data_IF_429123955499
#
_entry.id   IF_429123955499
#
_cell.length_a   1.000
_cell.length_b   1.000
_cell.length_c   1.000
_cell.angle_alpha   90.00
_cell.angle_beta   90.00
_cell.angle_gamma   90.00
#
_symmetry.space_group_name_H-M   'P 1'
#
loop_
_entity.id
_entity.type
_entity.pdbx_description
1 polymer ?
#
# COMPACT_ATOMS: atom_id res chain seq x y z
N UNK A 1 -9.65 4.49 -1.16
CA UNK A 1 -8.97 3.80 -2.08
C UNK A 1 -8.82 2.19 -2.09
N UNK A 2 -9.08 1.60 -3.41
CA UNK A 2 -9.45 0.12 -3.70
C UNK A 2 -8.05 -0.55 -4.28
N UNK A 3 -8.27 -1.92 -3.31
CA UNK A 3 -7.19 -2.93 -3.49
C UNK A 3 -7.89 -3.90 -4.41
N UNK A 4 -7.47 -4.98 -5.09
CA UNK A 4 -7.38 -6.30 -5.40
C UNK A 4 -7.45 -6.54 -6.94
N UNK A 5 -8.29 -7.66 -7.11
CA UNK A 5 -8.13 -7.80 -8.83
C UNK A 5 -9.45 -8.06 -9.56
N UNK A 6 -9.48 -8.03 -10.63
CA UNK A 6 -10.32 -8.20 -11.62
C UNK A 6 -10.61 -9.88 -11.59
N UNK A 7 -11.92 -10.71 -12.10
CA UNK A 7 -11.78 -12.17 -12.20
C UNK A 7 -10.32 -12.51 -12.70
N UNK A 8 -9.58 -13.14 -12.35
CA UNK A 8 -7.94 -13.70 -12.68
C UNK A 8 -6.62 -13.16 -12.61
N UNK A 9 -7.01 -12.25 -11.90
CA UNK A 9 -5.70 -12.07 -11.18
C UNK A 9 -5.11 -10.84 -11.40
N UNK A 10 -5.84 -9.77 -12.04
CA UNK A 10 -4.99 -8.65 -12.25
C UNK A 10 -4.97 -7.72 -10.57
N UNK A 11 -3.89 -7.76 -10.08
CA UNK A 11 -3.36 -7.13 -8.59
C UNK A 11 -3.19 -5.75 -8.90
N UNK A 12 -4.16 -4.81 -8.41
CA UNK A 12 -3.22 -3.45 -8.58
C UNK A 12 -4.34 -2.35 -6.72
N UNK A 13 -3.59 -1.14 -7.27
CA UNK A 13 -4.22 -0.53 -5.99
C UNK A 13 -4.54 0.44 -6.86
N UNK A 14 -5.61 1.20 -6.47
CA UNK A 14 -6.56 2.58 -7.11
C UNK A 14 -6.62 3.38 -5.91
N UNK A 15 -6.38 4.44 -6.43
CA UNK A 15 -6.64 5.44 -5.35
C UNK A 15 -7.22 6.62 -5.90
N UNK A 16 -8.49 7.10 -4.73
CA UNK A 16 -9.51 7.96 -5.38
C UNK A 16 -8.32 9.71 -5.26
N UNK A 17 -7.20 9.93 -4.51
CA UNK A 17 -5.88 10.79 -5.19
C UNK A 17 -5.03 10.61 -5.46
N UNK A 18 -4.05 11.05 -5.91
CA UNK A 18 -2.70 10.59 -6.41
C UNK A 18 -1.70 11.85 -5.34
N UNK A 19 -2.68 12.51 -5.15
CA UNK A 19 -1.89 14.13 -4.62
C UNK A 19 -2.42 14.18 -2.76
N UNK A 20 -2.22 14.97 -2.06
CA UNK A 20 -2.71 14.81 -0.85
C UNK A 20 -1.87 16.32 0.02
N UNK A 21 -2.91 16.44 0.84
CA UNK A 21 -1.81 17.69 1.88
C UNK A 21 -0.90 17.16 2.71
N UNK A 22 0.06 17.81 2.88
CA UNK A 22 1.18 17.05 4.40
C UNK A 22 0.41 17.17 5.39
N UNK A 23 0.45 16.54 6.11
CA UNK A 23 -0.10 16.59 8.16
C UNK A 23 -0.82 15.29 8.19
N UNK A 24 -1.83 15.23 8.74
CA UNK A 24 -2.47 13.83 8.70
C UNK A 24 -3.39 13.14 7.50
N UNK A 25 -3.31 12.50 7.30
CA UNK A 25 -3.67 11.66 6.33
C UNK A 25 -3.96 10.06 6.71
N UNK A 26 -5.62 10.19 6.27
CA UNK A 26 -6.20 8.93 6.94
C UNK A 26 -6.03 7.80 5.65
N UNK A 27 -5.79 6.68 5.50
CA UNK A 27 -6.21 5.81 4.56
C UNK A 27 -7.32 4.76 4.66
N UNK A 28 -8.16 4.93 3.51
CA UNK A 28 -9.54 4.01 3.98
C UNK A 28 -8.90 3.06 2.76
N UNK A 29 -9.21 1.65 2.79
CA UNK A 29 -8.71 0.57 1.99
C UNK A 29 -9.49 -0.31 1.98
N UNK A 30 -9.98 -0.25 0.98
CA UNK A 30 -11.70 -1.72 0.51
C UNK A 30 -10.75 -2.33 -0.15
N UNK A 31 -10.93 -3.63 0.14
CA UNK A 31 -10.35 -5.01 -0.52
C UNK A 31 -11.60 -5.54 -1.81
N UNK A 32 -11.19 -4.96 -2.53
CA UNK A 32 -12.76 -5.59 -3.67
C UNK A 32 -12.21 -6.99 -4.58
N UNK A 33 -10.77 -7.27 -4.30
CA UNK A 33 -10.67 -8.77 -5.13
C UNK A 33 -11.29 -9.77 -4.10
N UNK A 34 -10.40 -11.16 -4.16
CA UNK A 34 -10.54 -12.31 -3.96
C UNK A 34 -9.98 -12.64 -2.88
N UNK A 35 -8.57 -12.56 -2.63
CA UNK A 35 -7.15 -12.74 -2.25
C UNK A 35 -7.19 -11.56 -1.24
N UNK A 36 -6.24 -12.33 0.23
CA UNK A 36 -5.76 -11.00 1.30
C UNK A 36 -5.30 -9.90 0.67
N UNK A 37 -5.12 -8.74 1.27
CA UNK A 37 -4.08 -8.22 0.28
C UNK A 37 -3.90 -7.44 2.31
N UNK A 38 -2.68 -5.94 1.66
CA UNK A 38 -2.33 -5.23 2.77
C UNK A 38 -2.26 -4.12 2.13
N UNK A 39 -1.72 -2.50 2.82
CA UNK A 39 -1.14 -1.67 2.10
C UNK A 39 -0.29 -1.57 3.02
N UNK A 40 1.19 -1.19 2.39
CA UNK A 40 1.81 -0.21 3.35
C UNK A 40 2.47 0.70 2.80
N UNK A 41 3.13 1.81 3.55
CA UNK A 41 3.15 3.48 2.94
C UNK A 41 4.51 3.35 3.23
N UNK A 42 5.23 3.54 1.77
CA UNK A 42 6.95 3.38 1.75
C UNK A 42 6.90 4.66 0.98
N UNK A 43 7.91 5.41 1.96
CA UNK A 43 8.84 6.80 1.29
C UNK A 43 9.75 6.18 0.03
N UNK A 44 9.48 6.77 -0.70
CA UNK A 44 10.57 6.95 -1.77
C UNK A 44 11.86 8.17 -1.40
N UNK A 45 12.72 7.86 -1.69
CA UNK A 45 14.03 8.87 -2.01
C UNK A 45 14.68 8.60 -3.37
N UNK A 46 15.13 9.97 -3.12
CA UNK A 46 16.18 10.43 -4.71
C UNK A 46 15.40 10.24 -5.78
N UNK A 47 15.90 8.74 -6.48
CA UNK A 47 15.20 9.03 -7.74
C UNK A 47 14.70 7.90 -8.01
N UNK A 48 13.79 7.02 -6.78
CA UNK A 48 13.42 5.88 -6.61
C UNK A 48 11.78 6.06 -7.47
N UNK A 49 11.50 5.23 -7.94
CA UNK A 49 10.07 5.22 -8.90
C UNK A 49 9.57 4.34 -8.12
N UNK A 50 7.65 4.36 -8.31
CA UNK A 50 7.16 3.40 -7.67
C UNK A 50 7.71 2.35 -8.96
N UNK A 51 7.20 1.19 -8.30
CA UNK A 51 7.24 -0.64 -9.00
C UNK A 51 9.18 -0.95 -9.02
N UNK A 52 9.83 0.12 -8.78
CA UNK A 52 11.16 -0.34 -8.69
C UNK A 52 12.03 -1.07 -7.22
N UNK A 53 11.15 -0.89 -6.07
CA UNK A 53 11.59 -1.91 -5.25
C UNK A 53 11.74 -3.50 -5.70
N UNK A 54 13.25 -3.56 -4.86
CA UNK A 54 14.10 -4.70 -4.72
C UNK A 54 13.20 -6.02 -4.43
N UNK A 55 12.48 -7.32 -5.17
CA UNK A 55 12.20 -8.37 -4.52
C UNK A 55 12.81 -9.15 -4.05
N UNK A 56 12.76 -9.45 -3.03
CA UNK A 56 13.48 -10.40 -2.29
C UNK A 56 13.10 -11.87 -2.63
N UNK A 57 13.66 -13.15 -1.89
CA UNK A 57 13.67 -14.77 -2.42
C UNK A 57 12.00 -15.02 -2.24
N UNK A 58 11.53 -14.34 -0.88
CA UNK A 58 10.15 -14.58 -0.43
C UNK A 58 9.17 -13.91 -1.17
N UNK A 59 9.67 -13.18 -2.24
CA UNK A 59 8.36 -12.28 -3.22
C UNK A 59 7.87 -10.78 -2.68
N UNK A 60 8.96 -10.41 -1.23
CA UNK A 60 8.74 -9.07 -0.65
C UNK A 60 9.32 -7.85 -0.93
N UNK A 61 8.96 -7.01 -0.80
CA UNK A 61 9.92 -5.80 -0.70
C UNK A 61 10.64 -5.47 0.48
N UNK A 62 11.68 -4.84 1.04
CA UNK A 62 11.58 -4.39 2.48
C UNK A 62 11.17 -3.04 2.57
N UNK A 63 10.52 -3.58 3.94
CA UNK A 63 9.61 -2.61 4.63
C UNK A 63 10.52 -1.58 5.38
N UNK A 64 11.78 -1.52 5.59
CA UNK A 64 12.57 -0.58 6.65
C UNK A 64 12.07 0.67 5.87
N UNK A 65 11.75 1.36 6.87
CA UNK A 65 11.30 2.85 6.78
C UNK A 65 10.02 2.82 6.27
N UNK A 66 9.25 2.19 6.09
CA UNK A 66 7.50 2.33 6.32
C UNK A 66 7.17 3.25 7.34
N UNK A 67 6.33 4.24 6.96
CA UNK A 67 5.84 4.99 7.51
C UNK A 67 4.59 4.38 8.19
N UNK A 68 3.95 3.25 7.68
CA UNK A 68 2.56 2.58 8.47
C UNK A 68 2.06 1.43 7.48
N UNK A 69 0.92 1.07 8.13
CA UNK A 69 0.29 0.24 6.96
C UNK A 69 -0.82 0.11 7.48
N UNK A 70 -2.06 0.36 6.83
CA UNK A 70 -3.56 0.15 6.82
C UNK A 70 -3.48 -1.33 6.94
N UNK A 71 -4.59 -1.59 7.93
CA UNK A 71 -5.03 -2.93 8.56
C UNK A 71 -6.68 -2.90 9.15
N UNK A 72 -7.03 -3.82 9.59
CA UNK A 72 -8.62 -4.30 10.36
C UNK A 72 -8.60 -3.66 11.32
N UNK A 73 -7.53 -3.61 12.17
CA UNK A 73 -7.34 -3.27 13.35
C UNK A 73 -6.77 -1.96 14.09
N UNK A 74 -7.13 -1.13 13.52
CA UNK A 74 -6.77 0.62 13.64
C UNK A 74 -5.67 0.60 13.87
N UNK A 75 -4.42 0.20 13.33
CA UNK A 75 -3.30 0.71 13.19
C UNK A 75 -2.44 -0.19 13.72
N UNK A 76 -2.72 -1.21 14.51
CA UNK A 76 -2.16 -2.44 15.56
C UNK A 76 -1.61 -3.53 14.69
N UNK A 77 -2.10 -3.49 13.79
CA UNK A 77 -1.85 -4.80 13.11
C UNK A 77 -1.07 -5.00 12.12
N UNK A 78 0.25 -4.66 11.97
CA UNK A 78 0.98 -4.86 10.84
C UNK A 78 1.51 -6.22 10.92
N UNK A 79 0.97 -6.81 9.01
CA UNK A 79 1.06 -8.09 8.56
C UNK A 79 -0.64 -8.74 8.91
N UNK A 80 -1.50 -7.67 9.34
CA UNK A 80 -2.86 -8.63 9.55
C UNK A 80 -3.50 -8.54 8.45
N UNK A 81 -3.31 -8.25 7.39
CA UNK A 81 -3.76 -8.71 5.85
C UNK A 81 -5.52 -7.81 6.02
N UNK A 82 -6.10 -7.29 4.75
CA UNK A 82 -7.61 -7.20 5.15
C UNK A 82 -7.82 -8.35 3.68
N UNK A 83 -9.13 -8.44 4.73
CA UNK A 83 -9.80 -10.03 3.74
C UNK A 83 -10.70 -9.09 2.87
N UNK A 84 -10.67 -10.23 1.49
CA UNK A 84 -12.24 -10.08 0.14
C UNK A 84 -13.14 -9.25 1.25
N UNK A 85 -13.41 -8.28 0.55
CA UNK A 85 -14.80 -7.55 0.99
C UNK A 85 -15.09 -6.59 2.33
N UNK A 86 -13.32 -6.41 2.76
CA UNK A 86 -12.85 -6.03 4.15
C UNK A 86 -12.72 -4.41 3.89
N UNK A 87 -12.91 -4.39 4.92
CA UNK A 87 -11.89 -2.33 5.09
C UNK A 87 -11.17 -2.58 6.00
N UNK A 88 -9.54 -1.98 5.77
CA UNK A 88 -9.15 -1.79 6.34
C UNK A 88 -8.53 0.18 6.66
N UNK A 89 -7.69 0.58 7.39
CA UNK A 89 -7.43 1.43 7.82
C UNK A 89 -6.19 2.03 8.76
N UNK A 90 -5.68 3.73 8.39
CA UNK A 90 -4.69 3.62 9.19
C UNK A 90 -4.36 5.35 9.08
N UNK A 91 -4.34 5.86 9.99
CA UNK A 91 -4.25 7.50 10.05
C UNK A 91 -2.60 8.25 10.30
N UNK A 92 -2.19 8.32 9.52
CA UNK A 92 -0.38 8.80 9.62
C UNK A 92 -0.21 10.20 9.46
N UNK A 93 0.88 10.82 10.01
CA UNK A 93 1.45 12.20 9.63
C UNK A 93 2.23 11.99 8.53
N UNK A 94 2.13 12.39 7.85
CA UNK A 94 2.87 12.29 6.54
C UNK A 94 3.77 13.88 6.23
N UNK A 95 4.92 13.86 5.93
CA UNK A 95 5.98 15.06 5.72
C UNK A 95 5.80 15.07 4.31
N UNK A 96 6.13 16.05 3.57
CA UNK A 96 5.82 16.55 2.04
C UNK A 96 7.12 15.45 1.71
N UNK A 97 6.48 15.01 0.12
CA UNK A 97 7.48 13.82 -0.06
C UNK A 97 6.83 13.19 -1.53
N UNK A 98 7.10 12.22 -1.54
CA UNK A 98 6.87 11.10 -2.42
C UNK A 98 6.85 9.73 -1.58
N UNK A 99 5.72 9.09 -1.96
CA UNK A 99 5.83 7.93 -1.07
C UNK A 99 4.83 6.84 -2.27
N UNK A 100 5.04 5.33 -1.76
CA UNK A 100 4.50 4.47 -2.60
C UNK A 100 3.87 3.45 -1.80
N UNK A 101 2.61 3.07 -2.16
CA UNK A 101 1.53 2.43 -1.58
C UNK A 101 2.09 1.33 -1.82
N UNK A 102 1.95 -0.24 -1.27
CA UNK A 102 2.19 -1.02 -2.29
C UNK A 102 1.08 -2.75 -0.84
N UNK A 103 1.00 -3.49 -1.64
CA UNK A 103 1.11 -4.96 -1.22
C UNK A 103 1.98 -5.67 -1.28
N UNK A 104 2.90 -5.52 0.39
CA UNK A 104 3.09 -6.68 0.49
C UNK A 104 3.16 -7.86 0.28
N UNK A 105 2.13 -8.63 0.46
CA UNK A 105 2.33 -9.77 0.51
C UNK A 105 2.84 -10.87 -0.92
N UNK A 106 3.82 -11.82 -0.54
CA UNK A 106 4.46 -13.11 -1.50
C UNK A 106 4.13 -12.67 -2.88
N UNK A 107 4.92 -12.13 -3.86
CA UNK A 107 4.42 -12.40 -5.00
C UNK A 107 3.52 -10.93 -5.80
N UNK A 108 2.44 -10.55 -4.73
CA UNK A 108 1.73 -9.10 -5.08
C UNK A 108 2.71 -7.75 -5.95
N UNK A 109 3.29 -7.38 -5.22
CA UNK A 109 4.38 -6.49 -5.49
C UNK A 109 4.38 -6.41 -7.16
N UNK A 110 5.31 -8.12 -7.26
CA UNK A 110 5.97 -8.00 -8.61
C UNK A 110 4.48 -8.16 -9.83
N UNK A 111 3.51 -8.18 -8.58
CA UNK A 111 1.95 -8.79 -9.89
C UNK A 111 1.78 -7.20 -10.39
N UNK A 112 2.35 -5.97 -9.81
CA UNK A 112 2.34 -4.78 -10.09
C UNK A 112 1.20 -4.22 -8.74
N UNK A 113 0.95 -4.54 -7.68
CA UNK A 113 -0.15 -4.37 -6.42
C UNK A 113 0.87 -2.73 -5.77
N UNK A 114 1.13 -1.60 -6.64
CA UNK A 114 1.62 -0.46 -5.95
C UNK A 114 1.32 0.88 -6.54
N UNK A 115 0.83 2.10 -5.79
CA UNK A 115 0.92 3.30 -6.23
C UNK A 115 1.73 3.94 -5.55
N UNK A 116 1.39 5.17 -6.62
CA UNK A 116 2.34 6.52 -6.50
C UNK A 116 1.35 7.06 -5.60
N UNK A 117 1.98 8.32 -4.43
CA UNK A 117 1.49 9.04 -4.04
C UNK A 117 2.01 10.18 -3.29
N UNK A 118 1.83 11.14 -3.88
CA UNK A 118 2.32 13.20 -3.35
C UNK A 118 1.85 13.41 -2.29
N UNK A 119 2.96 14.01 -1.53
CA UNK A 119 2.27 14.61 -0.46
C UNK A 119 2.64 16.10 -0.27
N UNK A 120 2.30 17.29 -0.57
CA UNK A 120 2.77 18.34 -0.45
C UNK A 120 2.55 19.71 0.64
#
# INVERSE_FOLDING_TARGET
>A
MMMGGWGGGMMRVLTSRARVSAGTVSFRVVNTGSLVHELVVLPLTGTQRVGEQAVGADGRVDETGSVGEASKTCGAGAGDGINPGAIGWVTLTLAPGNYELVCNLPGHYAAGMYAFLAVR
#
